data_IF_252486436441
#
_entry.id   IF_252486436441
#
_cell.length_a   1.000
_cell.length_b   1.000
_cell.length_c   1.000
_cell.angle_alpha   90.00
_cell.angle_beta   90.00
_cell.angle_gamma   90.00
#
_symmetry.space_group_name_H-M   'P 1'
#
loop_
_entity.id
_entity.type
_entity.pdbx_description
1 polymer ?
#
# COMPACT_ATOMS: atom_id res chain seq x y z
N UNK A 1 -3.61 0.19 28.60
CA UNK A 1 -3.87 -0.41 27.64
C UNK A 1 -3.46 0.59 26.80
N UNK A 2 -2.12 0.07 25.78
CA UNK A 2 -1.63 0.68 24.45
C UNK A 2 -2.73 0.77 23.72
N UNK A 3 -3.12 1.97 23.34
CA UNK A 3 -4.28 2.62 21.91
C UNK A 3 -4.27 2.93 21.16
N UNK A 4 -2.88 3.13 21.07
CA UNK A 4 -2.07 3.81 19.99
C UNK A 4 -1.13 2.85 19.29
N UNK A 5 -1.10 3.44 17.85
CA UNK A 5 -0.48 2.79 16.74
C UNK A 5 0.77 3.95 16.20
N UNK A 6 1.95 3.69 15.81
CA UNK A 6 3.12 5.02 15.35
C UNK A 6 2.91 4.85 14.18
N UNK A 7 2.95 5.86 12.97
CA UNK A 7 2.76 5.85 11.65
C UNK A 7 3.96 6.41 11.19
N UNK A 8 5.02 5.87 10.73
CA UNK A 8 6.24 6.54 10.01
C UNK A 8 6.01 6.45 8.39
N UNK A 9 6.22 8.05 7.77
CA UNK A 9 5.95 7.53 6.35
C UNK A 9 7.20 8.92 6.25
N UNK A 10 7.82 8.52 5.02
CA UNK A 10 7.97 9.52 4.28
C UNK A 10 8.96 8.86 3.18
N UNK A 11 10.15 9.75 1.87
CA UNK A 11 10.49 9.09 1.13
C UNK A 11 10.98 8.22 1.13
N UNK A 12 11.19 7.38 -0.32
CA UNK A 12 12.75 6.90 -0.37
C UNK A 12 14.30 7.49 0.20
N UNK A 13 15.12 6.60 0.63
CA UNK A 13 16.22 6.88 0.88
C UNK A 13 16.34 7.63 1.98
N UNK A 14 15.33 8.22 3.08
CA UNK A 14 15.61 8.95 3.99
C UNK A 14 16.00 8.35 5.55
N UNK A 15 16.06 7.28 5.28
CA UNK A 15 16.58 6.22 6.94
C UNK A 15 15.41 6.21 7.44
N UNK A 16 14.06 6.11 7.12
CA UNK A 16 13.23 5.66 7.71
C UNK A 16 13.20 4.34 8.42
N UNK A 17 13.90 3.22 7.98
CA UNK A 17 14.37 2.12 8.52
C UNK A 17 15.12 2.10 9.70
N UNK A 18 15.90 2.54 9.89
CA UNK A 18 17.29 3.00 10.88
C UNK A 18 16.37 3.57 12.15
N UNK A 19 15.43 4.68 11.58
CA UNK A 19 14.59 6.08 12.54
C UNK A 19 13.60 4.54 13.34
N UNK A 20 12.76 4.27 12.41
CA UNK A 20 11.78 2.90 12.75
C UNK A 20 12.29 1.81 13.80
N UNK A 21 14.02 1.40 13.60
CA UNK A 21 14.78 0.49 14.63
C UNK A 21 14.82 1.36 15.76
N UNK A 22 15.46 2.37 16.03
CA UNK A 22 15.79 3.31 17.17
C UNK A 22 14.49 3.56 18.19
N UNK A 23 13.57 4.02 17.03
CA UNK A 23 12.22 3.98 17.68
C UNK A 23 11.62 2.92 18.59
N UNK A 24 11.83 1.90 17.79
CA UNK A 24 11.37 0.75 18.50
C UNK A 24 11.71 0.04 19.96
N UNK A 25 13.43 -0.08 19.44
CA UNK A 25 14.17 -0.21 20.88
C UNK A 25 13.85 0.69 22.48
N UNK A 26 13.56 2.03 22.14
CA UNK A 26 13.33 2.98 22.88
C UNK A 26 11.92 3.12 23.57
N UNK A 27 11.27 2.41 22.75
CA UNK A 27 9.65 2.16 23.43
C UNK A 27 9.08 1.01 22.88
N UNK A 28 9.71 -0.41 23.69
CA UNK A 28 9.38 -1.29 23.33
C UNK A 28 8.45 -1.43 22.13
N UNK A 29 8.59 -1.65 21.47
CA UNK A 29 7.71 -1.64 20.13
C UNK A 29 8.31 -2.39 18.80
N UNK A 30 7.54 -2.92 17.71
CA UNK A 30 7.60 -3.89 16.73
C UNK A 30 7.18 -2.99 15.92
N UNK A 31 8.34 -3.54 14.52
CA UNK A 31 7.95 -2.88 12.94
C UNK A 31 6.70 -3.86 12.18
N UNK A 32 6.06 -2.65 11.20
CA UNK A 32 5.08 -3.29 10.79
C UNK A 32 5.29 -2.59 9.37
N UNK A 33 5.64 -3.39 8.45
CA UNK A 33 5.80 -2.65 6.90
C UNK A 33 4.62 -2.37 5.98
N UNK A 34 4.97 -0.81 5.82
CA UNK A 34 3.62 -0.50 4.98
C UNK A 34 4.56 0.06 3.32
N UNK A 35 5.39 -0.44 3.19
CA UNK A 35 5.97 -0.61 1.79
C UNK A 35 5.77 -1.75 0.63
N UNK A 36 4.92 -1.87 -0.38
CA UNK A 36 4.08 -2.37 -1.03
C UNK A 36 5.09 -3.37 -1.73
N UNK A 37 6.38 -2.83 -2.24
CA UNK A 37 7.49 -3.92 -2.83
C UNK A 37 8.01 -4.43 -2.14
N UNK A 38 8.83 -4.05 -0.46
CA UNK A 38 9.63 -5.01 0.05
C UNK A 38 8.38 -5.90 0.71
N UNK A 39 6.89 -6.45 0.47
CA UNK A 39 6.29 -7.52 0.81
C UNK A 39 6.50 -8.92 -0.04
N UNK A 40 7.38 -8.57 -0.91
CA UNK A 40 7.82 -9.44 -2.17
C UNK A 40 9.27 -10.61 -1.94
N UNK A 41 9.07 -11.45 -1.18
CA UNK A 41 10.50 -12.58 -0.61
C UNK A 41 11.78 -12.12 -2.12
N UNK A 42 11.70 -12.25 -3.46
CA UNK A 42 12.63 -11.96 -3.98
C UNK A 42 13.15 -10.66 -4.25
N UNK A 43 12.77 -9.50 -4.24
CA UNK A 43 13.15 -8.04 -3.98
C UNK A 43 13.77 -7.84 -3.51
N UNK A 44 14.72 -8.32 -2.59
CA UNK A 44 15.58 -8.11 -1.13
C UNK A 44 16.65 -6.60 -1.75
N UNK A 45 17.33 -6.88 -2.39
CA UNK A 45 18.68 -5.85 -2.66
C UNK A 45 17.32 -4.92 -3.63
N UNK A 46 17.15 -4.64 -4.33
CA UNK A 46 16.28 -3.48 -5.10
C UNK A 46 15.25 -2.31 -4.31
N UNK A 47 14.33 -3.44 -3.56
CA UNK A 47 13.79 -2.83 -2.55
C UNK A 47 14.52 -2.01 -1.20
N UNK A 48 15.50 -2.18 -0.99
CA UNK A 48 16.63 -2.15 0.10
C UNK A 48 15.61 -2.67 1.37
N UNK A 49 15.53 -3.99 1.49
CA UNK A 49 14.60 -4.27 2.35
C UNK A 49 15.50 -4.69 3.50
N UNK A 50 14.99 -4.39 4.79
CA UNK A 50 15.95 -4.45 6.27
C UNK A 50 16.41 -6.22 6.04
N UNK A 51 17.40 -6.56 6.53
CA UNK A 51 17.80 -7.69 6.68
C UNK A 51 17.38 -8.36 8.15
N UNK A 52 15.87 -8.84 8.13
CA UNK A 52 15.35 -8.91 9.31
C UNK A 52 15.94 -10.21 10.25
N UNK A 53 16.70 -10.53 9.82
CA UNK A 53 17.37 -11.76 10.38
C UNK A 53 18.39 -11.54 11.25
N UNK A 54 19.06 -10.17 10.78
CA UNK A 54 19.93 -8.98 11.82
C UNK A 54 19.35 -8.65 13.07
N UNK A 55 17.98 -8.23 12.48
CA UNK A 55 17.67 -7.17 13.83
C UNK A 55 16.92 -7.93 15.34
N UNK A 56 17.30 -6.86 16.09
CA UNK A 56 17.39 -7.25 17.41
C UNK A 56 15.29 -6.89 17.74
N UNK A 57 14.92 -5.93 16.71
CA UNK A 57 13.30 -5.76 16.84
C UNK A 57 12.72 -6.48 16.28
N UNK A 58 11.43 -6.99 16.54
CA UNK A 58 10.59 -7.79 15.87
C UNK A 58 9.95 -6.84 14.44
N UNK A 59 10.41 -7.31 12.99
CA UNK A 59 9.78 -7.08 11.77
C UNK A 59 8.34 -7.97 11.35
N UNK A 60 7.80 -7.51 10.75
CA UNK A 60 6.49 -8.19 9.92
C UNK A 60 6.03 -7.07 8.67
N UNK A 61 5.63 -8.59 8.00
CA UNK A 61 5.33 -8.13 6.75
C UNK A 61 6.51 -7.61 5.79
N UNK A 62 7.29 -8.24 6.28
CA UNK A 62 8.62 -8.21 4.87
C UNK A 62 8.78 -9.65 4.19
N UNK A 63 8.81 -9.24 2.80
CA UNK A 63 9.25 -10.58 2.65
C UNK A 63 8.56 -11.95 2.26
N UNK A 64 7.37 -11.71 2.33
CA UNK A 64 6.63 -12.97 2.88
C UNK A 64 5.92 -13.49 1.52
N UNK A 65 5.74 -12.32 0.34
CA UNK A 65 4.86 -12.83 -0.61
C UNK A 65 6.16 -13.20 -1.60
N UNK A 66 5.42 -14.66 -2.61
CA UNK A 66 5.88 -14.89 -4.27
C UNK A 66 6.22 -14.04 -5.11
N UNK A 67 6.54 -13.61 -5.83
CA UNK A 67 6.87 -12.82 -6.90
C UNK A 67 5.28 -12.87 -8.04
N UNK A 68 4.49 -13.99 -7.91
CA UNK A 68 3.79 -13.98 -8.66
C UNK A 68 1.96 -13.40 -8.03
N UNK A 69 2.33 -13.08 -6.83
CA UNK A 69 0.97 -13.09 -5.63
C UNK A 69 0.94 -11.65 -5.88
N UNK A 70 -0.23 -11.41 -6.67
CA UNK A 70 -0.68 -10.07 -6.65
C UNK A 70 -1.26 -9.59 -5.21
N UNK A 71 -0.81 -8.80 -4.68
CA UNK A 71 -1.48 -8.40 -3.35
C UNK A 71 -2.21 -6.59 -3.05
N UNK A 72 -3.53 -7.00 -2.90
CA UNK A 72 -3.95 -5.69 -2.73
C UNK A 72 -4.27 -5.22 -1.64
N UNK A 73 -4.08 -3.10 -1.69
CA UNK A 73 -4.63 -2.51 -0.31
C UNK A 73 -5.60 -3.47 0.46
N UNK A 74 -6.61 -3.90 0.56
CA UNK A 74 -7.41 -4.38 0.58
C UNK A 74 -7.02 -5.89 1.79
N UNK A 75 -6.35 -6.43 1.16
CA UNK A 75 -5.33 -7.58 1.46
C UNK A 75 -4.02 -7.58 2.86
N UNK A 76 -3.88 -6.49 2.18
CA UNK A 76 -2.87 -5.92 3.41
C UNK A 76 -3.46 -5.09 4.37
N UNK A 77 -4.62 -4.55 4.64
CA UNK A 77 -4.79 -4.00 5.73
C UNK A 77 -5.78 -4.43 6.54
N UNK A 78 -5.99 -6.08 5.86
CA UNK A 78 -6.90 -6.90 6.80
C UNK A 78 -5.73 -8.03 7.28
N UNK A 79 -4.38 -7.89 6.66
CA UNK A 79 -3.20 -8.72 7.75
C UNK A 79 -2.89 -7.50 8.60
N UNK A 80 -2.60 -6.38 8.32
CA UNK A 80 -2.04 -5.45 9.00
C UNK A 80 -2.90 -5.44 10.24
N UNK A 81 -4.29 -5.33 10.52
CA UNK A 81 -5.48 -5.51 11.66
C UNK A 81 -5.11 -6.65 12.39
N UNK A 82 -4.81 -8.08 12.08
CA UNK A 82 -4.42 -8.90 12.70
C UNK A 82 -3.14 -8.90 13.70
N UNK A 83 -1.99 -8.27 13.03
CA UNK A 83 -0.88 -8.19 13.73
C UNK A 83 -0.48 -7.11 14.58
N UNK A 84 -1.51 -5.96 14.06
CA UNK A 84 -1.89 -4.85 15.17
C UNK A 84 -2.01 -5.45 16.40
N UNK A 85 -3.39 -6.15 16.32
CA UNK A 85 -3.82 -6.94 17.48
C UNK A 85 -2.92 -7.43 18.45
N UNK A 86 -2.40 -8.15 17.85
CA UNK A 86 -1.33 -9.39 18.38
C UNK A 86 -0.28 -8.59 18.77
N UNK A 87 0.12 -7.55 18.63
CA UNK A 87 1.19 -6.38 18.41
C UNK A 87 1.06 -5.78 19.97
N UNK A 88 -0.31 -5.82 20.43
CA UNK A 88 -0.77 -4.56 21.10
C UNK A 88 -1.59 -5.57 22.39
N UNK A 89 -1.52 -6.90 22.38
CA UNK A 89 -2.11 -8.06 23.05
C UNK A 89 -0.71 -8.47 23.92
N UNK A 90 0.50 -8.14 23.21
CA UNK A 90 1.85 -8.66 23.58
C UNK A 90 2.40 -7.55 24.43
N UNK A 91 1.76 -6.25 24.52
CA UNK A 91 2.01 -5.21 25.11
C UNK A 91 2.76 -3.85 24.44
N UNK A 92 3.28 -4.25 23.05
CA UNK A 92 4.60 -4.03 22.82
C UNK A 92 3.52 -2.77 21.82
N UNK A 93 4.07 -1.48 21.19
CA UNK A 93 3.69 -0.49 20.29
C UNK A 93 3.92 -0.91 18.98
N UNK A 94 3.04 -0.64 18.77
CA UNK A 94 3.28 -1.11 17.29
C UNK A 94 3.91 0.08 16.09
N UNK A 95 4.49 -0.20 15.11
CA UNK A 95 5.06 0.97 14.42
C UNK A 95 4.87 0.72 12.99
N UNK A 96 4.26 1.38 12.56
CA UNK A 96 3.91 1.18 11.33
C UNK A 96 5.17 2.06 9.70
N UNK A 97 5.74 1.24 8.87
CA UNK A 97 6.98 2.41 8.27
C UNK A 97 6.72 1.99 7.15
N UNK A 98 7.32 2.82 6.39
CA UNK A 98 6.91 2.47 4.87
C UNK A 98 7.36 4.09 3.70
N UNK A 99 6.54 3.78 2.75
CA UNK A 99 6.73 5.13 1.85
C UNK A 99 5.38 4.48 0.81
N UNK A 100 4.27 3.41 0.97
CA UNK A 100 3.25 3.64 0.69
C UNK A 100 1.95 4.24 1.03
N UNK A 101 1.84 5.42 0.40
CA UNK A 101 0.87 6.62 0.70
C UNK A 101 -0.34 5.96 0.72
N UNK A 102 -0.43 5.43 -0.10
CA UNK A 102 -2.41 4.56 -0.28
C UNK A 102 -2.38 3.51 1.14
N UNK A 103 -1.27 2.82 1.46
CA UNK A 103 -1.44 2.32 3.03
C UNK A 103 -1.44 3.01 4.00
N UNK A 104 -1.23 4.14 4.30
CA UNK A 104 -0.95 5.10 5.42
C UNK A 104 -2.98 5.82 5.05
N UNK A 105 -3.26 5.74 3.74
CA UNK A 105 -4.36 6.22 3.55
C UNK A 105 -5.54 5.56 4.51
N UNK A 106 -5.08 4.03 4.01
CA UNK A 106 -5.98 3.23 4.48
C UNK A 106 -6.17 2.83 5.94
N UNK A 107 -5.53 2.92 6.39
CA UNK A 107 -5.43 2.75 8.21
C UNK A 107 -6.00 4.20 8.22
N UNK A 108 -5.61 5.59 7.94
CA UNK A 108 -6.43 6.38 8.64
C UNK A 108 -7.54 7.10 8.33
N UNK A 109 -7.87 7.11 6.72
CA UNK A 109 -9.77 7.08 6.16
C UNK A 109 -9.62 6.21 6.04
N UNK A 110 -9.79 5.04 6.14
CA UNK A 110 -10.43 3.77 5.58
C UNK A 110 -10.27 3.67 4.02
N UNK A 111 -11.29 2.35 3.63
CA UNK A 111 -11.05 2.64 2.17
C UNK A 111 -12.63 2.36 1.67
N UNK A 112 -12.74 2.87 0.63
CA UNK A 112 -14.39 2.62 -0.41
C UNK A 112 -14.91 1.09 -0.35
N UNK A 113 -15.79 1.31 0.43
CA UNK A 113 -16.51 0.05 0.13
C UNK A 113 -17.27 -0.72 -0.94
N UNK A 114 -16.22 -1.10 -1.88
CA UNK A 114 -16.89 -2.03 -2.71
C UNK A 114 -15.86 -3.27 -2.40
N UNK A 115 -17.22 -3.91 -2.62
CA UNK A 115 -16.94 -5.73 -2.73
C UNK A 115 -16.38 -6.01 -3.41
N UNK A 116 -15.64 -7.48 -2.81
CA UNK A 116 -14.65 -8.23 -3.52
C UNK A 116 -15.55 -8.47 -5.04
N UNK A 117 -14.66 -8.17 -6.10
CA UNK A 117 -15.43 -8.50 -7.42
C UNK A 117 -14.61 -9.86 -7.75
N UNK A 118 -15.19 -10.98 -8.29
CA UNK A 118 -14.77 -12.62 -9.31
C UNK A 118 -13.85 -12.15 -10.14
N UNK A 119 -12.86 -12.66 -10.03
CA UNK A 119 -11.45 -12.42 -10.70
C UNK A 119 -11.92 -12.95 -12.40
N UNK A 120 -13.01 -13.84 -12.64
CA UNK A 120 -13.30 -13.83 -13.87
C UNK A 120 -13.65 -12.60 -14.57
N UNK A 121 -14.33 -11.68 -13.81
CA UNK A 121 -14.53 -10.20 -14.75
C UNK A 121 -13.87 -9.40 -14.99
N UNK A 122 -12.32 -9.37 -14.00
CA UNK A 122 -11.02 -9.20 -14.30
C UNK A 122 -10.79 -9.51 -15.54
N UNK A 123 -10.21 -11.18 -15.84
CA UNK A 123 -10.19 -11.52 -16.71
C UNK A 123 -10.85 -11.40 -17.87
N UNK A 124 -12.12 -11.04 -18.28
CA UNK A 124 -12.82 -10.47 -18.93
C UNK A 124 -12.71 -9.30 -19.65
N UNK A 125 -11.96 -8.25 -18.60
CA UNK A 125 -11.84 -7.08 -19.31
C UNK A 125 -10.50 -6.81 -19.22
N UNK A 126 -9.82 -7.64 -19.28
CA UNK A 126 -8.13 -7.99 -19.64
C UNK A 126 -8.09 -8.32 -21.01
N UNK A 127 -8.73 -9.57 -21.50
CA UNK A 127 -9.32 -9.87 -22.78
C UNK A 127 -9.67 -8.93 -23.84
N UNK A 128 -10.53 -7.92 -22.95
CA UNK A 128 -11.44 -6.90 -24.24
C UNK A 128 -10.35 -5.77 -23.96
N UNK A 129 -9.20 -5.41 -23.51
CA UNK A 129 -8.15 -4.72 -23.20
C UNK A 129 -7.18 -5.19 -24.32
N UNK A 130 -6.95 -6.45 -24.69
CA UNK A 130 -5.86 -6.86 -25.57
C UNK A 130 -6.41 -6.94 -26.71
N UNK A 131 -8.11 -6.93 -26.95
CA UNK A 131 -8.82 -7.29 -28.44
C UNK A 131 -8.98 -5.98 -28.92
N UNK A 132 -9.35 -5.05 -28.14
CA UNK A 132 -9.59 -3.45 -28.57
C UNK A 132 -9.02 -2.55 -28.20
N UNK A 133 -8.06 -2.32 -27.28
CA UNK A 133 -7.29 -1.43 -26.92
C UNK A 133 -7.13 -0.35 -25.71
N UNK A 134 -6.78 0.30 -25.15
CA UNK A 134 -7.19 0.69 -24.10
C UNK A 134 -8.24 2.14 -24.46
N UNK A 135 -8.03 2.83 -25.33
CA UNK A 135 -8.91 4.00 -25.90
C UNK A 135 -10.32 3.31 -25.71
N UNK A 136 -10.75 2.52 -26.47
CA UNK A 136 -12.16 1.84 -26.28
C UNK A 136 -12.53 1.28 -25.48
N UNK A 137 -11.56 0.58 -24.14
CA UNK A 137 -12.17 0.88 -22.79
C UNK A 137 -12.31 2.08 -21.68
N UNK A 138 -11.43 3.21 -22.51
CA UNK A 138 -11.89 4.66 -21.93
C UNK A 138 -12.89 4.96 -22.11
N UNK A 139 -13.07 5.21 -24.04
CA UNK A 139 -14.87 5.64 -24.02
C UNK A 139 -16.17 4.90 -23.78
N UNK A 140 -15.92 3.21 -23.07
CA UNK A 140 -16.71 2.68 -22.70
C UNK A 140 -16.52 2.99 -20.99
N UNK A 141 -15.78 3.67 -20.35
CA UNK A 141 -15.83 4.32 -19.10
C UNK A 141 -16.34 5.59 -19.16
N UNK A 142 -16.27 6.14 -20.21
CA UNK A 142 -16.58 7.48 -20.45
C UNK A 142 -18.32 7.42 -20.49
N UNK A 143 -18.73 6.44 -21.30
CA UNK A 143 -20.02 5.97 -21.27
C UNK A 143 -21.05 5.64 -19.94
N UNK A 144 -19.92 5.08 -19.28
CA UNK A 144 -20.80 4.11 -18.27
C UNK A 144 -20.64 4.92 -16.84
N UNK A 145 -19.76 5.99 -16.71
CA UNK A 145 -19.58 6.41 -15.21
C UNK A 145 -18.66 7.93 -16.02
N UNK A 146 -19.02 8.82 -16.53
CA UNK A 146 -18.43 10.09 -16.78
C UNK A 146 -17.58 10.50 -16.02
N UNK A 147 -18.06 11.04 -14.49
CA UNK A 147 -17.23 11.39 -13.70
C UNK A 147 -15.80 10.72 -13.17
N UNK A 148 -15.74 9.50 -13.43
CA UNK A 148 -15.04 8.70 -13.35
C UNK A 148 -13.76 8.97 -14.08
N UNK A 149 -13.97 8.85 -15.45
CA UNK A 149 -13.70 9.21 -16.68
C UNK A 149 -12.86 10.74 -16.68
N UNK A 150 -13.67 11.59 -16.26
CA UNK A 150 -12.98 13.15 -16.08
C UNK A 150 -11.26 12.64 -15.01
N UNK A 151 -11.46 11.97 -14.04
CA UNK A 151 -10.76 12.00 -13.01
C UNK A 151 -9.56 10.80 -13.71
N UNK A 152 -9.88 9.76 -14.16
CA UNK A 152 -8.85 9.00 -13.81
C UNK A 152 -8.01 9.03 -14.91
N UNK A 153 -7.04 8.96 -15.74
CA UNK A 153 -5.94 9.75 -16.75
C UNK A 153 -6.25 8.71 -17.92
N UNK A 154 -6.57 9.77 -19.11
CA UNK A 154 -6.36 8.39 -20.32
C UNK A 154 -5.71 6.83 -20.33
N UNK A 155 -4.26 7.16 -20.09
CA UNK A 155 -3.39 6.09 -20.11
C UNK A 155 -3.26 5.80 -18.79
N UNK A 156 -3.99 5.59 -18.16
CA UNK A 156 -3.57 4.89 -17.00
C UNK A 156 -4.83 3.63 -16.90
N UNK A 157 -4.32 2.61 -17.32
CA UNK A 157 -4.89 0.92 -17.82
C UNK A 157 -5.62 0.41 -16.70
N UNK A 158 -4.70 0.69 -15.16
CA UNK A 158 -5.14 0.12 -14.09
C UNK A 158 -6.18 0.35 -13.47
N UNK A 159 -6.32 1.76 -13.94
CA UNK A 159 -7.74 2.60 -13.15
C UNK A 159 -8.99 2.52 -14.11
N UNK A 160 -8.70 2.59 -15.26
CA UNK A 160 -9.85 2.41 -16.18
C UNK A 160 -10.46 0.79 -16.08
N UNK A 161 -9.64 -0.09 -15.63
CA UNK A 161 -9.98 -1.26 -15.73
C UNK A 161 -10.54 -1.79 -14.67
N UNK A 162 -9.86 -1.07 -13.76
CA UNK A 162 -10.81 -0.98 -12.14
C UNK A 162 -11.99 -0.66 -12.04
N UNK A 163 -11.98 0.62 -12.62
CA UNK A 163 -13.53 1.45 -12.87
C UNK A 163 -14.52 0.22 -13.34
N UNK A 164 -13.97 -0.38 -14.91
CA UNK A 164 -15.53 -1.26 -15.23
C UNK A 164 -15.48 -2.50 -14.18
N UNK A 165 -14.43 -3.23 -13.99
CA UNK A 165 -14.12 -3.99 -12.80
C UNK A 165 -15.38 -4.20 -12.54
N UNK A 166 -15.35 -2.75 -11.35
CA UNK A 166 -16.88 -2.42 -10.15
C UNK A 166 -18.01 -2.62 -11.03
N UNK A 167 -17.48 -2.02 -12.11
CA UNK A 167 -19.43 -1.76 -12.49
C UNK A 167 -19.76 -2.68 -13.13
N UNK A 168 -19.14 -3.96 -13.46
CA UNK A 168 -19.34 -5.03 -14.08
C UNK A 168 -19.81 -6.27 -13.10
N UNK A 169 -19.21 -6.24 -11.63
CA UNK A 169 -19.22 -6.92 -10.99
C UNK A 169 -20.39 -6.59 -9.72
N UNK A 170 -20.78 -5.27 -9.92
CA UNK A 170 -21.32 -5.12 -9.37
C UNK A 170 -22.86 -3.95 -9.94
N UNK A 171 -22.88 -3.95 -10.68
CA UNK A 171 -23.83 -2.74 -11.27
C UNK A 171 -24.18 -1.51 -10.78
N UNK A 172 -22.64 -0.79 -10.07
CA UNK A 172 -22.90 0.17 -10.08
C UNK A 172 -21.28 1.18 -9.78
N UNK A 173 -21.62 2.56 -10.81
CA UNK A 173 -20.23 3.54 -11.07
C UNK A 173 -19.32 3.69 -9.85
N UNK A 174 -18.32 3.35 -9.95
CA UNK A 174 -16.75 3.47 -9.36
C UNK A 174 -16.84 4.94 -8.41
N UNK A 175 -17.31 5.93 -9.16
CA UNK A 175 -17.80 7.02 -8.52
C UNK A 175 -18.54 6.97 -7.58
N UNK A 176 -19.63 6.51 -7.44
CA UNK A 176 -20.16 6.19 -6.38
C UNK A 176 -19.85 5.63 -5.16
N UNK A 177 -19.19 4.82 -5.26
CA UNK A 177 -18.64 4.16 -4.14
C UNK A 177 -17.26 5.27 -3.62
N UNK A 178 -17.12 6.38 -4.45
CA UNK A 178 -16.15 7.21 -3.73
C UNK A 178 -16.43 8.47 -2.77
N UNK A 179 -18.17 8.37 -3.22
CA UNK A 179 -19.19 9.29 -2.41
C UNK A 179 -19.48 8.57 -1.24
N UNK A 180 -19.25 7.48 -0.47
CA UNK A 180 -19.68 6.67 0.27
C UNK A 180 -18.35 6.80 1.26
N UNK A 181 -19.81 6.52 2.39
CA UNK A 181 -18.26 6.54 3.82
C UNK A 181 -17.65 5.99 3.86
N UNK A 182 -15.95 5.68 3.93
CA UNK A 182 -15.28 4.37 4.00
C UNK A 182 -15.07 3.91 5.09
N UNK A 183 -14.49 2.50 4.76
CA UNK A 183 -14.88 1.82 6.33
C UNK A 183 -13.51 1.73 6.78
N UNK A 184 -13.42 2.30 7.83
CA UNK A 184 -11.82 1.65 8.60
C UNK A 184 -11.71 0.00 9.50
N UNK A 185 -11.03 -0.23 8.96
CA UNK A 185 -10.54 -1.75 9.47
C UNK A 185 -9.97 -1.33 10.84
N UNK A 186 -9.00 -0.48 11.11
CA UNK A 186 -8.48 -0.08 11.91
C UNK A 186 -8.86 0.98 12.59
N UNK A 187 -9.15 0.38 14.08
CA UNK A 187 -9.99 1.82 14.84
C UNK A 187 -8.65 1.75 16.00
N UNK A 188 -7.37 1.88 15.97
CA UNK A 188 -6.36 2.64 16.71
C UNK A 188 -6.42 3.96 16.53
N UNK A 189 -6.17 4.95 17.36
CA UNK A 189 -5.49 6.17 17.41
C UNK A 189 -3.93 5.88 17.16
N UNK A 190 -3.79 6.90 15.85
CA UNK A 190 -2.50 7.18 15.20
C UNK A 190 -1.20 8.01 15.47
N UNK A 191 -0.54 7.86 16.22
CA UNK A 191 0.07 8.97 16.21
C UNK A 191 1.28 9.32 14.36
N UNK A 192 1.52 9.87 13.72
CA UNK A 192 2.11 10.24 12.50
C UNK A 192 2.84 11.12 12.62
N UNK A 193 4.33 10.73 12.00
CA UNK A 193 5.20 11.18 11.98
C UNK A 193 5.69 11.04 9.97
N UNK A 194 5.74 11.99 9.74
CA UNK A 194 6.20 12.33 8.11
C UNK A 194 7.80 12.43 8.43
N UNK A 195 8.54 12.07 7.89
CA UNK A 195 9.87 12.00 7.52
C UNK A 195 9.98 13.39 5.95
N UNK A 196 10.33 14.37 6.39
CA UNK A 196 10.63 15.40 5.38
C UNK A 196 12.13 15.81 5.21
N UNK A 197 12.69 16.04 3.66
CA UNK A 197 14.17 16.07 3.94
C UNK A 197 14.21 16.63 2.26
N UNK A 198 15.18 17.41 2.00
CA UNK A 198 15.23 18.06 1.23
C UNK A 198 15.69 17.12 -0.73
N UNK A 199 15.18 17.61 -1.32
CA UNK A 199 14.83 16.84 -2.70
C UNK A 199 16.56 16.51 -3.36
N UNK A 200 17.12 17.31 -3.22
CA UNK A 200 18.63 16.94 -3.58
C UNK A 200 19.02 16.19 -2.89
N UNK A 201 19.13 16.12 -1.63
CA UNK A 201 19.92 15.45 -0.64
C UNK A 201 18.95 13.79 -0.38
N UNK A 202 17.87 13.69 -0.81
CA UNK A 202 17.00 12.55 -1.27
C UNK A 202 17.68 11.67 -2.65
N UNK A 203 17.53 12.55 -3.70
CA UNK A 203 18.37 12.49 -4.66
C UNK A 203 20.13 12.04 -4.86
N UNK A 204 20.72 12.47 -4.25
CA UNK A 204 22.17 11.79 -4.16
C UNK A 204 22.26 10.84 -3.25
N UNK A 205 21.09 10.82 -2.41
CA UNK A 205 20.96 9.02 -1.51
C UNK A 205 20.78 8.15 -2.43
N UNK A 206 19.40 8.40 -3.21
CA UNK A 206 19.23 7.39 -4.23
C UNK A 206 20.11 6.72 -5.03
N UNK A 207 20.86 7.83 -5.53
CA UNK A 207 21.90 7.31 -6.41
C UNK A 207 23.12 6.55 -6.19
N UNK A 208 23.74 7.08 -4.80
CA UNK A 208 24.49 6.46 -4.01
C UNK A 208 23.64 4.70 -3.55
N UNK A 209 22.48 4.64 -2.98
CA UNK A 209 22.02 3.25 -2.89
C UNK A 209 21.19 2.60 -4.20
N UNK A 210 21.61 3.28 -5.14
CA UNK A 210 21.55 2.69 -6.63
C UNK A 210 23.40 2.04 -6.96
N UNK A 211 23.77 2.73 -6.93
CA UNK A 211 25.37 2.30 -6.98
C UNK A 211 25.82 0.73 -6.22
N UNK A 212 25.40 0.61 -4.84
CA UNK A 212 25.29 -0.48 -4.16
C UNK A 212 24.66 -1.35 -4.67
N UNK A 213 23.62 -1.29 -5.43
CA UNK A 213 22.81 -2.12 -5.96
C UNK A 213 23.06 -3.03 -6.85
N UNK A 214 24.10 -2.84 -7.69
CA UNK A 214 25.00 -3.20 -8.80
C UNK A 214 26.23 -3.94 -8.35
N UNK A 215 26.51 -3.52 -6.73
CA UNK A 215 27.93 -4.38 -6.67
C UNK A 215 27.65 -5.25 -5.79
#
# INVERSE_FOLDING_TARGET
>A
MIEKIVLLSGPTATGKSSLASKLAEKIDGEIINADSIQLYRDLFILTARPDIEKEKIKHHCYGFLDGDINWSVGKWINEINKILKDVIKRKKVPIVVGGTGFYFKAITDGLSPIPDIDKSIRLKIENDLEKNGLTELQKRLAFIDPKASEKINPNDRQRIMRALEVYEGTNKKISDFWLMKREKIINYKSINFKIDADREWIYKNCDLRSDYMFE
#
